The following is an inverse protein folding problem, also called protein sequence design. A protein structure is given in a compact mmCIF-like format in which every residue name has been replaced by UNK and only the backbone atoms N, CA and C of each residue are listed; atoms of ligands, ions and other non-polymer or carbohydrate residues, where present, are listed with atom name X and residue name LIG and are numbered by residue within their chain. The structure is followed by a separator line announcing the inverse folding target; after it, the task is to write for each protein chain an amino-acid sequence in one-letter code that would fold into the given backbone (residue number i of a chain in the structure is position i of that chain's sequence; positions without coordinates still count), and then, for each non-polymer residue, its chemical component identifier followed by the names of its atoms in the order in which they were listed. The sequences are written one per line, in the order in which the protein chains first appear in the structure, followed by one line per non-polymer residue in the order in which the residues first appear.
data_IF_047256269341
#
_entry.id   IF_047256269341
#
_cell.length_a   1.000
_cell.length_b   1.000
_cell.length_c   1.000
_cell.angle_alpha   90.00
_cell.angle_beta   90.00
_cell.angle_gamma   90.00
#
_symmetry.space_group_name_H-M   'P 1'
#
loop_
_entity.id
_entity.type
_entity.pdbx_description
1 polymer ?
#
# COMPACT_ATOMS: atom_id res chain seq x y z
N UNK A 1 10.64 -28.32 -37.64
CA UNK A 1 9.60 -28.02 -37.23
C UNK A 1 9.81 -29.02 -35.26
N UNK A 2 10.85 -28.30 -34.29
CA UNK A 2 11.78 -28.44 -33.37
C UNK A 2 10.78 -28.67 -31.94
N UNK A 3 9.75 -29.89 -32.02
CA UNK A 3 9.16 -29.92 -30.93
C UNK A 3 10.17 -29.91 -29.98
N UNK A 4 10.68 -29.50 -29.30
CA UNK A 4 11.36 -29.52 -28.02
C UNK A 4 10.16 -29.58 -26.82
N UNK A 5 9.94 -30.51 -25.95
CA UNK A 5 9.03 -31.29 -24.70
C UNK A 5 9.65 -30.09 -23.87
N UNK A 6 8.79 -28.97 -23.32
CA UNK A 6 9.29 -28.50 -22.03
C UNK A 6 9.73 -29.94 -20.91
N UNK A 7 10.84 -29.66 -20.38
CA UNK A 7 11.08 -30.50 -19.35
C UNK A 7 10.54 -30.51 -18.13
N UNK A 8 9.45 -30.89 -17.85
CA UNK A 8 8.70 -30.52 -16.69
C UNK A 8 9.15 -31.15 -14.87
N UNK A 9 10.50 -31.67 -15.15
CA UNK A 9 11.35 -32.31 -13.74
C UNK A 9 12.10 -31.67 -12.94
N UNK A 10 11.83 -30.32 -13.67
CA UNK A 10 12.68 -29.89 -12.94
C UNK A 10 11.53 -29.71 -11.11
N UNK A 11 12.30 -29.56 -10.12
CA UNK A 11 11.29 -29.58 -8.96
C UNK A 11 10.94 -27.71 -9.04
N UNK A 12 10.03 -27.96 -8.54
CA UNK A 12 9.39 -26.33 -7.74
C UNK A 12 9.93 -26.34 -6.69
N UNK A 13 10.68 -25.31 -6.95
CA UNK A 13 11.43 -25.03 -5.36
C UNK A 13 10.43 -24.24 -4.40
N UNK A 14 9.95 -24.89 -3.61
CA UNK A 14 8.93 -24.22 -2.31
C UNK A 14 9.59 -22.56 -2.42
N UNK A 15 8.10 -22.05 -2.06
CA UNK A 15 8.04 -20.91 -2.05
C UNK A 15 8.70 -20.21 -0.16
N UNK A 16 9.04 -21.79 0.28
CA UNK A 16 9.19 -21.78 2.12
C UNK A 16 10.99 -21.59 2.02
N UNK A 17 11.43 -22.29 0.94
CA UNK A 17 13.27 -22.34 1.20
C UNK A 17 13.56 -21.18 1.42
N UNK A 18 13.47 -20.26 1.01
CA UNK A 18 14.13 -18.97 0.72
C UNK A 18 13.83 -18.31 2.00
N UNK A 19 15.05 -18.07 3.00
CA UNK A 19 15.51 -17.38 4.19
C UNK A 19 15.93 -16.04 4.23
N UNK A 20 15.06 -15.72 4.65
CA UNK A 20 15.42 -13.72 4.32
C UNK A 20 16.19 -13.09 5.57
N UNK A 21 16.29 -14.18 6.45
CA UNK A 21 16.19 -13.91 8.12
C UNK A 21 17.66 -12.34 8.98
N UNK A 22 18.18 -12.23 7.85
CA UNK A 22 19.11 -11.17 8.67
C UNK A 22 18.49 -9.66 8.36
N UNK A 23 17.98 -9.01 9.52
CA UNK A 23 17.98 -7.66 9.31
C UNK A 23 16.57 -7.15 9.84
N UNK A 24 16.44 -7.38 11.20
CA UNK A 24 15.02 -6.89 12.38
C UNK A 24 15.04 -7.19 13.73
N UNK A 25 15.22 -6.59 14.65
CA UNK A 25 15.22 -6.67 15.78
C UNK A 25 14.56 -7.50 16.71
N UNK A 26 13.27 -7.70 16.17
CA UNK A 26 12.59 -9.16 16.67
C UNK A 26 11.71 -10.06 15.08
N UNK A 27 12.76 -10.73 14.65
CA UNK A 27 12.15 -10.64 12.89
C UNK A 27 11.09 -12.52 12.56
N UNK A 28 11.06 -12.51 14.32
CA UNK A 28 10.52 -14.15 13.80
C UNK A 28 9.01 -14.27 13.62
N UNK A 29 8.25 -12.83 14.10
CA UNK A 29 6.47 -13.15 13.44
C UNK A 29 6.04 -13.02 12.17
N UNK A 30 6.48 -12.50 11.53
CA UNK A 30 6.39 -12.35 9.98
C UNK A 30 7.14 -13.48 9.19
N UNK A 31 8.13 -13.91 9.39
CA UNK A 31 9.05 -14.65 9.15
C UNK A 31 8.48 -16.31 8.92
N UNK A 32 7.14 -16.33 9.21
CA UNK A 32 6.53 -17.48 9.11
C UNK A 32 5.55 -17.40 7.85
N UNK A 33 5.26 -16.25 7.66
CA UNK A 33 3.55 -16.26 7.11
C UNK A 33 4.64 -16.06 5.57
N UNK A 34 2.83 -17.43 5.04
CA UNK A 34 3.35 -17.26 3.56
C UNK A 34 1.91 -16.89 2.40
N UNK A 35 2.13 -16.60 1.75
CA UNK A 35 0.76 -16.49 0.85
C UNK A 35 -0.58 -17.12 0.99
N UNK A 36 -0.08 -18.22 1.61
CA UNK A 36 -1.33 -19.03 1.72
C UNK A 36 -2.28 -18.61 3.27
N UNK A 37 -1.02 -17.73 3.83
CA UNK A 37 -1.27 -17.66 5.70
C UNK A 37 -3.23 -16.99 5.44
N UNK A 38 -3.43 -17.79 6.70
CA UNK A 38 -5.08 -16.70 6.48
C UNK A 38 -5.07 -15.46 6.79
N UNK A 39 -4.97 -14.15 7.21
CA UNK A 39 -4.99 -13.08 7.54
C UNK A 39 -4.98 -12.89 8.61
N UNK A 40 -5.91 -13.36 9.48
CA UNK A 40 -6.24 -13.30 10.76
C UNK A 40 -4.79 -14.18 11.56
N UNK A 41 -4.02 -14.74 11.34
CA UNK A 41 -3.15 -15.56 11.71
C UNK A 41 -2.15 -14.82 11.65
N UNK A 42 -2.10 -13.66 10.70
CA UNK A 42 -0.68 -12.43 10.53
C UNK A 42 -0.51 -11.63 11.63
N UNK A 43 0.79 -11.52 12.63
CA UNK A 43 0.96 -11.19 13.47
C UNK A 43 0.73 -9.12 12.76
N UNK A 44 0.59 -8.54 13.63
CA UNK A 44 0.22 -7.13 13.67
C UNK A 44 1.57 -6.46 14.53
N UNK A 45 2.30 -5.30 13.79
CA UNK A 45 3.34 -4.42 14.45
C UNK A 45 2.30 -3.58 15.95
N UNK A 46 3.92 -3.55 16.67
CA UNK A 46 3.25 -2.68 17.80
C UNK A 46 2.33 -1.35 17.58
N UNK A 47 1.27 -1.32 17.97
CA UNK A 47 0.75 0.34 17.70
C UNK A 47 1.64 0.86 17.67
N UNK A 48 2.94 1.36 18.72
CA UNK A 48 3.77 2.61 18.99
C UNK A 48 4.74 2.28 18.39
N UNK A 49 5.36 1.77 17.33
CA UNK A 49 6.52 1.68 16.24
C UNK A 49 6.50 3.17 15.56
N UNK A 50 7.65 3.19 15.57
CA UNK A 50 8.28 4.16 15.13
C UNK A 50 7.45 4.20 13.19
N UNK A 51 7.32 5.53 12.63
CA UNK A 51 6.87 5.03 11.08
C UNK A 51 8.04 4.70 9.45
N UNK A 52 9.23 4.75 10.71
CA UNK A 52 10.52 3.57 9.86
C UNK A 52 10.28 1.96 10.47
N UNK A 53 10.37 1.90 11.37
CA UNK A 53 9.88 -0.21 11.64
C UNK A 53 8.85 -0.19 11.33
N UNK A 54 7.21 0.62 10.78
CA UNK A 54 6.33 -0.01 10.26
C UNK A 54 6.54 0.30 8.79
N UNK A 55 7.54 1.01 8.35
CA UNK A 55 8.04 0.91 6.88
C UNK A 55 8.74 0.10 6.27
N UNK A 56 9.52 -0.69 6.95
CA UNK A 56 10.23 -2.08 7.30
C UNK A 56 8.95 -3.08 7.24
N UNK A 57 8.47 -3.47 8.41
CA UNK A 57 7.50 -4.47 8.58
C UNK A 57 6.77 -4.37 7.00
N UNK A 58 6.42 -3.21 6.47
CA UNK A 58 5.27 -3.50 5.07
C UNK A 58 5.98 -3.26 3.59
N UNK A 59 7.94 -3.44 4.07
CA UNK A 59 8.55 -3.89 3.19
C UNK A 59 8.70 -5.62 3.09
N UNK A 60 8.57 -5.82 4.26
CA UNK A 60 8.97 -7.12 4.52
C UNK A 60 7.56 -8.13 3.93
N UNK A 61 6.37 -7.58 4.57
CA UNK A 61 5.54 -7.78 4.20
C UNK A 61 5.08 -7.88 2.09
N UNK A 62 5.57 -6.95 1.77
CA UNK A 62 5.80 -6.76 0.25
C UNK A 62 6.29 -8.20 -0.12
N UNK A 63 7.43 -8.26 0.21
CA UNK A 63 8.56 -9.28 -0.05
C UNK A 63 7.84 -10.86 0.18
N UNK A 64 7.77 -11.19 1.25
CA UNK A 64 6.78 -12.30 2.01
C UNK A 64 5.75 -12.63 0.62
N UNK A 65 4.80 -11.69 0.46
CA UNK A 65 3.54 -11.29 -0.62
C UNK A 65 2.85 -11.61 0.67
N UNK A 66 2.36 -11.19 2.02
CA UNK A 66 1.44 -11.21 3.02
C UNK A 66 0.14 -11.11 2.57
N UNK A 67 -0.85 -11.86 2.66
CA UNK A 67 -2.33 -11.79 2.15
C UNK A 67 -3.10 -10.90 3.13
N UNK A 68 -2.82 -9.99 4.02
CA UNK A 68 -3.31 -9.28 5.52
C UNK A 68 -3.18 -7.58 4.68
N UNK A 69 -4.06 -6.89 5.43
CA UNK A 69 -4.01 -5.32 4.97
C UNK A 69 -2.90 -4.96 6.42
N UNK A 70 -1.78 -5.49 6.54
CA UNK A 70 -1.18 -4.70 7.42
C UNK A 70 -0.79 -3.37 7.31
N UNK A 71 -0.30 -3.12 5.82
CA UNK A 71 0.34 -1.37 5.18
C UNK A 71 -0.88 -0.88 5.87
N UNK A 72 -2.10 -1.42 5.20
CA UNK A 72 -3.26 0.25 5.46
C UNK A 72 -3.66 -0.29 7.29
N UNK A 73 -3.62 -1.16 8.09
CA UNK A 73 -3.79 -1.37 9.19
C UNK A 73 -3.03 -0.44 9.87
N UNK A 74 -1.67 -0.64 10.11
CA UNK A 74 -0.44 -0.04 10.83
C UNK A 74 -0.18 1.26 10.08
N UNK A 75 0.26 1.78 8.75
CA UNK A 75 0.47 3.11 8.89
C UNK A 75 -0.41 3.66 7.94
N UNK A 76 -1.76 3.54 7.99
CA UNK A 76 -2.64 4.38 7.37
C UNK A 76 -3.75 4.38 9.08
N UNK A 77 -4.66 3.44 8.79
CA UNK A 77 -5.31 3.31 9.78
C UNK A 77 -5.10 4.02 11.49
N UNK A 78 -4.80 3.01 12.10
CA UNK A 78 -3.89 3.26 13.32
C UNK A 78 -3.17 4.81 13.77
N UNK A 79 -2.54 5.34 12.71
CA UNK A 79 -2.02 6.63 13.10
C UNK A 79 -2.62 7.45 12.84
N UNK A 80 -3.83 7.34 11.70
CA UNK A 80 -5.19 8.49 11.57
C UNK A 80 -6.06 8.40 12.72
N UNK A 81 -6.54 7.24 13.67
CA UNK A 81 -7.51 6.93 14.83
C UNK A 81 -6.95 7.65 15.56
N UNK A 82 -5.47 7.60 15.96
CA UNK A 82 -4.58 8.07 16.85
C UNK A 82 -4.69 9.91 16.89
N UNK A 83 -4.73 10.22 15.74
CA UNK A 83 -4.54 11.61 15.45
C UNK A 83 -5.89 12.50 15.43
N UNK A 84 -6.86 12.07 15.50
CA UNK A 84 -8.09 11.92 15.36
C UNK A 84 -8.68 11.72 17.12
N UNK A 85 -8.16 10.93 18.15
CA UNK A 85 -8.01 11.21 19.50
C UNK A 85 -9.20 9.65 19.91
N UNK A 86 -9.10 9.04 18.51
CA UNK A 86 -10.59 7.72 18.59
C UNK A 86 -9.66 6.33 18.77
N UNK A 87 -10.59 5.57 19.64
CA UNK A 87 -9.77 4.22 19.73
C UNK A 87 -9.60 3.19 18.65
N UNK A 88 -8.55 2.74 18.88
CA UNK A 88 -8.60 1.96 17.38
C UNK A 88 -9.16 0.40 17.37
N UNK A 89 -9.70 -0.04 17.17
CA UNK A 89 -10.34 -1.39 17.57
C UNK A 89 -9.16 -2.54 17.14
N UNK A 90 -9.85 -3.82 18.03
CA UNK A 90 -8.14 -4.74 17.38
C UNK A 90 -8.65 -5.16 16.40
N UNK A 91 -7.37 -5.92 16.00
CA UNK A 91 -7.74 -6.48 14.93
C UNK A 91 -7.39 -5.92 13.21
N UNK A 92 -7.58 -6.24 12.44
CA UNK A 92 -7.10 -5.35 11.21
C UNK A 92 -8.14 -4.52 10.79
N UNK A 93 -7.44 -3.40 10.63
CA UNK A 93 -8.72 -1.87 9.83
C UNK A 93 -8.04 -1.82 8.37
N UNK A 94 -8.70 -1.28 7.82
CA UNK A 94 -8.98 -0.54 6.38
C UNK A 94 -9.14 0.65 6.53
N UNK A 95 -9.08 1.71 5.24
CA UNK A 95 -9.46 3.09 5.22
C UNK A 95 -10.25 3.03 3.59
N UNK A 96 -10.67 3.95 3.72
CA UNK A 96 -11.49 4.70 2.41
C UNK A 96 -11.28 5.98 2.64
N UNK A 97 -10.85 6.84 1.69
CA UNK A 97 -10.72 8.66 1.45
C UNK A 97 -11.73 8.64 0.31
N UNK A 98 -12.94 8.94 0.73
CA UNK A 98 -13.84 8.87 -0.32
C UNK A 98 -14.69 10.24 0.10
N UNK A 99 -14.12 11.54 -0.83
CA UNK A 99 -14.81 12.89 -0.75
C UNK A 99 -16.03 12.76 -1.51
N UNK A 100 -16.45 11.73 -2.15
CA UNK A 100 -18.08 11.46 -2.96
C UNK A 100 -18.43 11.00 -2.19
N UNK A 101 -18.73 10.69 -0.92
CA UNK A 101 -19.70 10.31 0.27
C UNK A 101 -20.73 11.77 0.04
N UNK A 102 -22.14 11.59 0.38
CA UNK A 102 -22.96 12.39 0.31
C UNK A 102 -23.18 12.13 2.30
N UNK A 103 -22.54 13.13 2.89
CA UNK A 103 -22.71 13.32 3.85
C UNK A 103 -23.78 14.87 4.50
N UNK A 104 -25.09 14.10 5.25
CA UNK A 104 -26.09 14.75 5.56
C UNK A 104 -25.89 15.02 7.44
N UNK A 105 -26.57 15.90 7.59
CA UNK A 105 -27.29 15.88 9.47
C UNK A 105 -28.78 15.36 9.00
N UNK A 106 -28.78 14.05 10.20
CA UNK A 106 -30.35 13.60 9.97
C UNK A 106 -31.35 14.33 10.40
N UNK A 107 -31.17 15.17 11.44
CA UNK A 107 -32.36 15.98 12.03
C UNK A 107 -31.46 17.63 12.39
N UNK A 108 -31.70 18.19 11.24
CA UNK A 108 -31.36 19.64 11.09
C UNK A 108 -31.88 20.38 12.17
N UNK A 109 -33.53 20.02 12.35
CA UNK A 109 -34.67 20.93 12.70
C UNK A 109 -34.70 21.01 14.19
N UNK A 110 -33.96 19.50 14.82
CA UNK A 110 -34.07 18.97 16.52
C UNK A 110 -32.57 19.18 17.22
N UNK A 111 -31.91 19.88 16.43
CA UNK A 111 -29.98 20.02 16.86
C UNK A 111 -30.34 21.39 17.40
N UNK A 112 -30.30 21.80 18.96
CA UNK A 112 -29.88 23.31 19.86
C UNK A 112 -28.82 23.93 18.62
N UNK A 113 -27.82 23.69 17.71
CA UNK A 113 -26.85 23.98 16.85
C UNK A 113 -27.51 24.36 15.80
N UNK A 114 -28.36 24.34 14.98
CA UNK A 114 -28.77 24.62 13.91
C UNK A 114 -27.91 23.94 12.75
N UNK A 115 -28.20 24.52 11.49
CA UNK A 115 -26.97 23.74 10.42
C UNK A 115 -25.85 23.74 10.40
N UNK A 116 -25.43 24.06 11.84
CA UNK A 116 -23.82 24.47 11.96
C UNK A 116 -22.97 23.32 12.76
N UNK A 117 -23.72 22.49 12.95
CA UNK A 117 -22.98 21.39 13.56
C UNK A 117 -24.01 20.14 14.66
N UNK A 118 -22.98 19.13 14.57
CA UNK A 118 -23.58 18.06 15.59
C UNK A 118 -22.80 18.42 16.80
N UNK A 119 -23.14 18.82 17.85
CA UNK A 119 -22.90 19.08 19.33
C UNK A 119 -24.10 18.30 19.78
N UNK A 120 -24.33 17.01 20.42
CA UNK A 120 -25.48 16.51 20.82
C UNK A 120 -25.04 14.84 20.88
N UNK A 121 -25.43 14.39 21.84
CA UNK A 121 -25.30 12.55 22.06
C UNK A 121 -26.38 12.06 21.08
N UNK A 122 -27.86 13.30 20.60
CA UNK A 122 -28.84 13.10 19.94
C UNK A 122 -28.75 13.04 18.15
N UNK A 123 -27.52 13.90 17.86
CA UNK A 123 -27.43 14.29 16.94
C UNK A 123 -26.55 13.18 15.69
N UNK A 124 -26.99 12.60 14.18
CA UNK A 124 -26.83 11.75 13.74
C UNK A 124 -26.34 12.02 12.46
N UNK A 125 -25.23 11.72 11.70
CA UNK A 125 -25.03 11.95 10.20
C UNK A 125 -25.41 10.58 9.70
N UNK A 126 -26.24 11.10 8.58
CA UNK A 126 -26.68 10.34 7.14
C UNK A 126 -25.53 10.13 6.38
N UNK A 127 -25.11 9.04 5.83
CA UNK A 127 -24.03 8.96 5.06
C UNK A 127 -24.92 8.03 3.87
N UNK A 128 -24.86 8.57 2.81
CA UNK A 128 -25.32 7.87 1.23
C UNK A 128 -24.20 7.81 0.38
N UNK A 129 -24.04 6.55 -0.25
CA UNK A 129 -22.70 6.74 -1.45
C UNK A 129 -22.05 5.23 -1.36
N UNK A 130 -20.93 4.87 -1.89
CA UNK A 130 -20.36 3.91 -2.52
C UNK A 130 -18.81 4.21 -1.61
N UNK A 131 -18.39 3.67 -1.04
CA UNK A 131 -16.76 3.72 -0.89
C UNK A 131 -16.22 2.41 -1.54
N UNK A 132 -15.38 2.91 -2.68
CA UNK A 132 -15.12 2.18 -3.91
C UNK A 132 -13.48 1.54 -3.45
N UNK A 133 -13.54 0.53 -3.73
CA UNK A 133 -12.13 -0.36 -4.07
C UNK A 133 -11.52 -0.39 -2.67
N UNK A 134 -12.41 -0.58 -1.28
CA UNK A 134 -12.16 -0.52 0.19
C UNK A 134 -10.91 -1.74 0.30
N UNK A 135 -9.91 -1.42 0.25
CA UNK A 135 -8.53 -2.83 0.33
C UNK A 135 -8.89 -3.80 1.75
N UNK A 136 -9.30 -4.82 1.34
CA UNK A 136 -9.37 -5.82 2.60
C UNK A 136 -10.88 -5.38 2.90
N UNK A 137 -11.70 -4.73 2.63
CA UNK A 137 -12.45 -4.27 3.45
C UNK A 137 -13.42 -5.54 4.02
N UNK A 138 -13.54 -6.85 3.69
CA UNK A 138 -13.72 -8.16 3.68
C UNK A 138 -13.58 -8.58 5.05
N UNK A 139 -12.09 -8.61 5.20
CA UNK A 139 -11.06 -8.92 6.33
C UNK A 139 -10.87 -8.29 7.12
N UNK A 140 -11.47 -6.92 6.86
CA UNK A 140 -11.36 -5.65 8.07
C UNK A 140 -12.15 -5.85 9.14
N UNK A 141 -12.19 -5.39 10.37
CA UNK A 141 -12.78 -5.25 11.94
C UNK A 141 -13.38 -3.91 11.43
N UNK A 142 -12.76 -2.99 11.03
CA UNK A 142 -13.11 -1.15 11.03
C UNK A 142 -12.34 -1.13 9.19
N UNK A 143 -13.38 0.08 8.95
CA UNK A 143 -12.68 0.78 7.91
C UNK A 143 -12.75 2.24 8.63
N UNK A 144 -11.51 2.55 8.46
CA UNK A 144 -11.54 4.18 9.09
C UNK A 144 -11.69 5.04 7.68
N UNK A 145 -13.00 6.00 7.47
CA UNK A 145 -13.43 6.40 6.52
C UNK A 145 -12.86 8.08 6.32
N UNK A 146 -12.65 8.79 5.66
CA UNK A 146 -12.88 9.87 5.71
C UNK A 146 -13.79 10.48 4.62
N UNK A 147 -14.13 11.26 4.86
CA UNK A 147 -15.65 12.36 3.99
C UNK A 147 -15.43 13.53 4.22
N UNK A 148 -16.08 14.21 3.05
CA UNK A 148 -16.36 15.32 3.20
C UNK A 148 -17.58 16.04 3.81
N UNK A 149 -18.12 16.55 4.84
CA UNK A 149 -18.94 16.67 5.39
C UNK A 149 -19.75 18.32 5.25
N UNK A 150 -20.88 18.48 5.24
CA UNK A 150 -20.97 20.34 5.20
C UNK A 150 -20.20 21.39 6.06
N UNK A 151 -19.59 20.79 7.61
CA UNK A 151 -19.07 21.51 8.30
C UNK A 151 -17.42 21.12 7.79
N UNK A 152 -17.33 20.57 6.56
CA UNK A 152 -15.50 20.85 6.36
C UNK A 152 -15.34 18.75 6.39
N UNK A 153 -14.00 18.24 6.40
CA UNK A 153 -13.29 16.86 6.90
C UNK A 153 -14.05 15.98 7.96
N UNK A 154 -14.64 15.12 7.60
CA UNK A 154 -14.61 14.60 8.99
C UNK A 154 -13.74 12.76 8.73
N UNK A 155 -13.44 12.43 9.98
CA UNK A 155 -12.91 11.21 10.12
C UNK A 155 -14.49 10.20 10.83
N UNK A 156 -14.28 8.74 10.59
CA UNK A 156 -15.26 7.97 11.51
C UNK A 156 -14.99 6.26 11.22
N UNK A 157 -14.92 5.68 12.03
CA UNK A 157 -15.19 4.35 11.81
C UNK A 157 -16.76 3.69 11.52
N UNK A 158 -16.56 2.94 10.22
CA UNK A 158 -17.47 1.67 9.78
C UNK A 158 -16.78 0.34 9.72
N UNK A 159 -17.83 -0.16 10.39
CA UNK A 159 -18.04 -1.48 10.22
C UNK A 159 -18.47 -2.52 8.96
N UNK A 160 -17.60 -3.01 8.40
CA UNK A 160 -18.10 -3.55 7.16
C UNK A 160 -19.37 -3.92 6.78
N UNK A 161 -19.41 -4.74 7.92
CA UNK A 161 -21.31 -5.55 8.12
C UNK A 161 -22.89 -4.63 7.92
N UNK A 162 -22.08 -3.40 8.13
CA UNK A 162 -23.01 -2.15 8.09
C UNK A 162 -23.22 -1.64 6.70
N UNK A 163 -22.75 -2.16 6.21
CA UNK A 163 -22.70 -1.76 4.34
C UNK A 163 -23.09 -3.19 3.67
N UNK A 164 -23.62 -2.59 2.36
CA UNK A 164 -23.86 -4.03 1.60
C UNK A 164 -22.65 -3.58 0.61
N UNK A 165 -22.07 -4.89 0.72
CA UNK A 165 -20.78 -5.54 0.21
C UNK A 165 -20.84 -6.02 -1.16
N UNK A 166 -20.16 -5.47 -2.06
CA UNK A 166 -19.77 -5.72 -3.25
C UNK A 166 -18.35 -6.95 -3.50
N UNK A 167 -18.11 -8.10 -3.41
CA UNK A 167 -16.67 -8.34 -3.55
C UNK A 167 -15.95 -7.71 -4.76
N UNK A 168 -14.97 -7.59 -4.44
CA UNK A 168 -13.64 -7.07 -5.92
C UNK A 168 -12.67 -7.39 -5.72
N UNK A 169 -11.55 -7.28 -6.60
CA UNK A 169 -9.72 -7.70 -6.65
C UNK A 169 -8.96 -6.62 -7.01
N UNK A 170 -7.90 -6.34 -6.74
CA UNK A 170 -6.97 -5.79 -7.73
C UNK A 170 -6.39 -6.86 -8.55
N UNK A 171 -5.29 -6.86 -9.38
CA UNK A 171 -5.03 -7.39 -10.22
C UNK A 171 -3.51 -8.64 -9.61
N UNK A 172 -3.29 -8.78 -8.64
CA UNK A 172 -2.53 -9.10 -7.60
C UNK A 172 -3.81 -10.58 -7.07
N UNK A 173 -5.15 -10.19 -7.22
CA UNK A 173 -6.15 -11.30 -6.27
C UNK A 173 -6.73 -10.60 -4.97
N UNK A 174 -6.07 -9.33 -4.27
CA UNK A 174 -5.73 -8.67 -3.30
C UNK A 174 -7.36 -7.94 -3.18
N UNK A 175 -8.15 -8.02 -1.96
CA UNK A 175 -9.23 -7.61 -1.80
C UNK A 175 -9.56 -6.35 -1.51
N UNK A 176 -10.35 -5.91 -2.71
CA UNK A 176 -10.87 -4.25 -3.03
C UNK A 176 -12.36 -4.30 -3.07
N UNK A 177 -12.74 -3.90 -2.20
CA UNK A 177 -14.63 -4.59 -2.13
C UNK A 177 -14.70 -2.78 -2.07
N UNK A 178 -16.32 -3.11 -2.95
CA UNK A 178 -17.11 -1.96 -2.55
C UNK A 178 -17.60 -2.40 -1.95
N UNK A 179 -18.17 -1.14 -0.68
CA UNK A 179 -19.38 -1.43 0.07
C UNK A 179 -20.22 -0.23 0.11
N UNK A 180 -20.97 -0.27 -0.37
CA UNK A 180 -22.52 0.35 -0.46
C UNK A 180 -23.38 0.58 0.67
N UNK A 181 -23.68 2.06 1.26
CA UNK A 181 -24.07 2.92 2.24
C UNK A 181 -25.52 3.39 1.92
N UNK A 182 -26.60 2.17 1.80
CA UNK A 182 -27.63 3.37 1.72
C UNK A 182 -28.59 3.94 3.43
N UNK A 183 -27.79 5.10 3.01
CA UNK A 183 -28.33 6.14 4.33
C UNK A 183 -27.96 5.39 5.61
N UNK A 184 -27.05 5.15 5.93
CA UNK A 184 -26.17 4.62 6.79
C UNK A 184 -26.26 6.07 8.16
N UNK A 185 -27.06 5.57 9.20
CA UNK A 185 -26.82 6.78 10.57
C UNK A 185 -25.54 6.25 11.23
N UNK A 186 -24.73 7.43 11.63
CA UNK A 186 -23.77 7.39 12.21
C UNK A 186 -24.11 8.29 13.51
N UNK A 187 -23.87 8.18 14.48
CA UNK A 187 -23.82 8.85 15.70
C UNK A 187 -22.70 10.10 15.85
N UNK A 188 -23.12 10.97 15.99
CA UNK A 188 -22.17 12.49 16.11
C UNK A 188 -20.76 11.80 17.17
N UNK A 189 -21.34 11.49 18.07
CA UNK A 189 -20.26 10.88 19.13
C UNK A 189 -19.15 10.12 18.62
N UNK A 190 -19.41 9.69 17.55
CA UNK A 190 -19.13 8.20 16.31
C UNK A 190 -17.86 9.26 15.56
N UNK A 191 -18.28 10.32 15.38
CA UNK A 191 -17.57 11.10 13.94
C UNK A 191 -16.31 12.52 14.47
N UNK A 192 -15.32 12.86 13.93
CA UNK A 192 -14.74 13.66 14.02
C UNK A 192 -14.05 14.25 13.48
N UNK A 193 -14.37 15.95 13.68
CA UNK A 193 -13.95 16.82 12.50
C UNK A 193 -12.63 17.13 12.75
N UNK A 194 -11.97 16.83 11.28
CA UNK A 194 -10.75 16.59 10.99
C UNK A 194 -10.01 17.98 10.28
N UNK A 195 -8.70 18.44 10.14
CA UNK A 195 -7.95 19.23 9.73
C UNK A 195 -7.87 18.75 8.37
N UNK A 196 -7.78 19.73 6.97
CA UNK A 196 -7.38 19.98 6.29
C UNK A 196 -5.86 19.01 5.98
N UNK A 197 -5.35 19.37 6.73
CA UNK A 197 -3.67 18.50 6.73
C UNK A 197 -4.03 17.35 7.42
N UNK A 198 -4.54 16.77 8.27
CA UNK A 198 -4.80 15.18 8.27
C UNK A 198 -5.46 14.65 7.52
N UNK A 199 -7.06 15.55 6.50
CA UNK A 199 -6.92 14.95 5.45
C UNK A 199 -5.71 14.16 4.39
N UNK A 200 -5.08 15.03 4.36
CA UNK A 200 -3.70 15.28 3.55
C UNK A 200 -2.83 14.21 4.27
N UNK A 201 -2.52 14.22 5.03
CA UNK A 201 -1.77 13.45 5.72
C UNK A 201 -2.04 11.65 6.10
N UNK A 202 -3.38 11.73 5.41
CA UNK A 202 -4.54 10.54 4.90
C UNK A 202 -3.71 9.56 4.12
N UNK A 203 -3.64 10.86 2.67
CA UNK A 203 -3.14 10.84 1.73
C UNK A 203 -1.73 10.50 1.73
N UNK A 204 -1.02 10.53 1.87
CA UNK A 204 0.49 10.66 2.50
C UNK A 204 0.61 9.45 2.64
N UNK A 205 0.39 8.95 3.98
CA UNK A 205 0.47 7.68 4.41
C UNK A 205 -0.10 6.36 3.57
N UNK A 206 -1.86 6.39 3.14
CA UNK A 206 -1.79 5.56 2.04
C UNK A 206 -0.78 5.13 1.04
N UNK A 207 -0.09 6.38 0.26
CA UNK A 207 0.80 6.19 -1.27
C UNK A 207 1.93 5.80 -0.49
N UNK A 208 2.80 5.99 0.57
CA UNK A 208 3.62 5.60 1.04
C UNK A 208 3.46 4.35 1.78
N UNK A 209 2.53 3.68 2.28
CA UNK A 209 2.13 2.48 2.58
C UNK A 209 2.45 1.70 1.32
N UNK A 210 1.80 2.00 0.02
CA UNK A 210 1.79 0.85 -1.34
C UNK A 210 3.42 1.10 -1.68
N UNK A 211 4.03 2.64 -1.40
CA UNK A 211 5.39 2.29 -2.03
C UNK A 211 6.45 1.66 -1.12
N UNK A 212 5.84 1.13 -0.09
CA UNK A 212 6.70 0.32 1.24
C UNK A 212 6.33 -1.00 0.61
N UNK A 213 5.51 -1.54 0.53
CA UNK A 213 4.85 -2.57 -0.33
C UNK A 213 5.40 -3.04 -1.44
N UNK A 214 5.43 -2.11 -2.35
CA UNK A 214 6.16 -2.29 -3.89
C UNK A 214 7.82 -2.19 -3.33
N UNK A 215 8.34 -1.61 -2.77
CA UNK A 215 9.99 -1.95 -2.35
C UNK A 215 10.35 -3.30 -2.25
N UNK A 216 9.28 -3.94 -0.82
CA UNK A 216 9.24 -4.97 -0.95
C UNK A 216 9.32 -6.50 -1.96
N UNK A 217 8.59 -6.23 -2.58
CA UNK A 217 7.92 -6.88 -3.82
C UNK A 217 8.84 -6.81 -4.89
N UNK A 218 9.66 -5.73 -5.04
CA UNK A 218 11.41 -5.71 -5.57
C UNK A 218 12.16 -6.23 -5.54
N UNK A 219 12.26 -6.50 -4.11
CA UNK A 219 13.16 -7.35 -3.91
C UNK A 219 13.17 -8.83 -3.79
N UNK A 220 11.85 -8.99 -3.63
CA UNK A 220 11.55 -10.47 -3.96
C UNK A 220 11.91 -10.63 -5.38
N UNK A 221 11.56 -9.82 -6.57
CA UNK A 221 11.71 -9.99 -7.80
C UNK A 221 13.09 -10.37 -8.31
N UNK A 222 14.39 -9.49 -7.70
CA UNK A 222 15.76 -9.22 -7.32
C UNK A 222 16.29 -10.91 -6.99
N UNK A 223 15.76 -11.48 -6.03
CA UNK A 223 15.83 -12.25 -5.63
C UNK A 223 15.27 -13.92 -6.22
N UNK A 224 14.34 -13.73 -6.82
CA UNK A 224 13.94 -14.92 -7.83
C UNK A 224 14.16 -14.79 -9.24
N UNK A 225 14.59 -13.79 -9.65
CA UNK A 225 15.35 -13.48 -11.06
C UNK A 225 17.19 -13.94 -10.97
N UNK A 226 17.32 -13.48 -9.15
CA UNK A 226 19.18 -13.97 -9.60
C UNK A 226 19.01 -15.40 -9.31
N UNK A 227 18.12 -16.06 -8.77
CA UNK A 227 18.27 -17.81 -8.66
C UNK A 227 18.04 -18.25 -9.98
N UNK A 228 16.73 -17.75 -10.82
CA UNK A 228 16.31 -18.40 -11.70
C UNK A 228 17.42 -18.46 -12.76
N UNK A 229 18.17 -16.98 -13.15
CA UNK A 229 19.58 -16.94 -13.79
C UNK A 229 20.61 -17.75 -13.75
N UNK A 230 20.70 -17.43 -12.62
CA UNK A 230 22.18 -18.79 -11.86
C UNK A 230 21.63 -19.99 -12.00
N UNK A 231 20.40 -21.18 -11.68
CA UNK A 231 20.53 -21.89 -11.87
C UNK A 231 20.23 -22.62 -13.83
N UNK A 232 19.45 -21.47 -14.52
CA UNK A 232 18.92 -22.33 -15.74
C UNK A 232 19.97 -22.12 -16.67
N UNK A 233 20.46 -22.85 -17.00
CA UNK A 233 21.13 -23.17 -18.58
C UNK A 233 20.91 -23.22 -19.42
N UNK A 234 21.67 -22.44 -20.46
CA UNK A 234 21.15 -22.53 -21.81
C UNK A 234 22.75 -22.00 -22.61
N UNK A 235 22.71 -22.75 -24.11
CA UNK A 235 24.47 -22.57 -24.62
C UNK A 235 25.10 -23.03 -23.86
N UNK A 236 25.12 -24.37 -23.23
CA UNK A 236 26.33 -24.99 -22.46
C UNK A 236 26.81 -24.26 -21.49
N UNK A 237 25.68 -23.13 -20.95
CA UNK A 237 26.14 -22.54 -19.31
C UNK A 237 25.32 -21.73 -18.79
N UNK A 238 25.19 -21.47 -17.49
CA UNK A 238 24.33 -20.78 -16.51
C UNK A 238 23.98 -19.35 -17.57
N UNK A 239 22.52 -18.58 -17.30
CA UNK A 239 22.76 -17.64 -17.95
C UNK A 239 23.36 -16.65 -17.53
N UNK A 240 23.52 -16.52 -15.97
CA UNK A 240 23.85 -15.14 -15.19
C UNK A 240 25.18 -15.51 -15.89
N UNK A 241 25.95 -15.95 -16.90
CA UNK A 241 27.32 -16.02 -17.61
C UNK A 241 27.43 -14.93 -18.84
N UNK A 242 26.24 -15.17 -19.34
CA UNK A 242 25.73 -13.89 -20.50
C UNK A 242 26.46 -12.17 -20.07
N UNK A 243 26.55 -11.98 -20.48
CA UNK A 243 26.96 -10.16 -20.32
C UNK A 243 25.40 -9.31 -20.29
N UNK A 244 25.02 -9.56 -21.50
CA UNK A 244 23.26 -8.89 -21.67
C UNK A 244 22.58 -9.51 -20.33
N UNK A 245 22.76 -10.43 -19.46
CA UNK A 245 22.14 -11.00 -18.48
C UNK A 245 22.51 -10.38 -17.15
N UNK A 246 23.72 -10.29 -17.31
CA UNK A 246 23.86 -9.18 -16.27
C UNK A 246 23.60 -7.75 -15.78
N UNK A 247 23.59 -7.51 -17.40
CA UNK A 247 23.31 -5.69 -17.69
C UNK A 247 22.06 -5.42 -16.92
N UNK A 248 21.18 -6.48 -17.27
CA UNK A 248 19.56 -6.52 -17.33
C UNK A 248 19.32 -6.64 -15.33
N UNK A 249 20.40 -7.99 -14.98
CA UNK A 249 20.31 -8.22 -13.17
C UNK A 249 21.15 -6.14 -12.50
N UNK A 250 22.09 -6.47 -13.46
CA UNK A 250 22.39 -5.26 -12.68
C UNK A 250 21.54 -3.68 -12.80
N UNK A 251 20.81 -3.49 -13.56
CA UNK A 251 19.65 -2.64 -13.61
C UNK A 251 18.42 -2.88 -12.46
N UNK A 252 17.49 -4.21 -12.52
CA UNK A 252 16.75 -4.81 -11.53
C UNK A 252 17.62 -4.43 -10.31
N UNK A 253 18.60 -4.69 -9.99
CA UNK A 253 18.88 -4.20 -8.75
C UNK A 253 19.36 -3.04 -8.39
N UNK A 254 19.59 -2.10 -9.40
CA UNK A 254 19.45 -0.57 -9.30
C UNK A 254 18.00 -0.25 -9.14
N UNK A 255 17.11 -0.36 -9.97
CA UNK A 255 15.51 -0.18 -9.55
C UNK A 255 15.31 -0.35 -7.63
N UNK A 256 15.64 -1.54 -7.99
CA UNK A 256 15.22 -2.24 -6.48
C UNK A 256 16.19 -0.95 -5.08
N UNK A 257 16.86 -0.73 -5.09
CA UNK A 257 17.90 0.18 -4.72
C UNK A 257 17.08 1.60 -4.65
N UNK A 258 16.82 1.74 -5.66
CA UNK A 258 16.25 3.00 -6.00
C UNK A 258 14.71 3.39 -5.15
N UNK A 259 14.00 2.35 -5.15
CA UNK A 259 12.67 2.26 -4.42
C UNK A 259 12.79 2.20 -3.15
N UNK A 260 13.81 1.40 -2.47
CA UNK A 260 14.58 1.53 -0.92
C UNK A 260 14.47 2.53 -0.67
N UNK A 261 15.16 3.33 -1.09
CA UNK A 261 16.15 4.70 -0.99
C UNK A 261 14.89 5.76 -0.65
N UNK A 262 13.85 5.43 -1.72
CA UNK A 262 12.44 6.92 -1.91
C UNK A 262 12.08 6.45 -0.89
N UNK A 263 12.07 4.95 -0.53
CA UNK A 263 10.89 4.70 0.81
C UNK A 263 11.33 5.34 2.40
N UNK A 264 12.51 5.26 2.22
CA UNK A 264 13.47 5.21 3.60
C UNK A 264 13.66 6.88 3.57
N UNK A 265 13.96 7.63 2.73
CA UNK A 265 14.11 8.84 2.83
C UNK A 265 12.51 9.60 3.23
N UNK A 266 11.64 9.15 2.78
CA UNK A 266 9.96 9.43 2.70
C UNK A 266 9.88 9.48 4.69
N UNK A 267 10.24 8.58 5.25
CA UNK A 267 9.73 8.01 6.84
C UNK A 267 10.05 9.31 7.61
N UNK A 268 10.97 10.23 7.75
CA UNK A 268 11.12 10.63 8.89
C UNK A 268 10.95 12.23 8.27
N UNK A 269 10.56 12.99 6.94
CA UNK A 269 9.41 14.00 7.07
C UNK A 269 8.30 13.77 6.88
N UNK A 270 7.71 12.29 6.90
CA UNK A 270 6.23 12.03 6.98
C UNK A 270 5.77 12.56 8.93
N UNK A 271 6.95 11.95 9.52
CA UNK A 271 6.74 11.96 10.87
C UNK A 271 6.20 13.80 11.36
N UNK A 272 7.24 14.39 10.91
CA UNK A 272 7.29 16.10 10.70
C UNK A 272 5.97 16.50 10.05
N UNK A 273 5.42 15.94 8.96
CA UNK A 273 4.63 16.63 8.15
C UNK A 273 4.70 17.70 7.02
N UNK A 274 3.81 18.36 6.82
CA UNK A 274 4.47 19.76 6.08
C UNK A 274 4.41 19.43 5.03
N UNK A 275 5.07 20.64 4.37
CA UNK A 275 5.44 20.77 3.47
C UNK A 275 6.68 19.30 2.79
N UNK A 276 7.63 19.43 3.44
CA UNK A 276 8.61 17.92 3.52
C UNK A 276 7.94 16.44 3.33
N UNK A 277 6.96 16.36 4.10
CA UNK A 277 6.43 15.06 3.61
C UNK A 277 5.60 15.51 2.99
N UNK A 278 4.92 16.12 2.34
CA UNK A 278 4.28 15.97 0.95
C UNK A 278 5.62 15.61 -0.18
N UNK A 279 6.55 16.78 -0.46
CA UNK A 279 7.52 16.50 -1.26
C UNK A 279 8.08 15.17 -1.37
N UNK A 280 8.40 14.41 0.18
CA UNK A 280 9.32 13.14 0.00
C UNK A 280 8.51 11.72 -0.36
N UNK A 281 7.15 12.07 0.52
CA UNK A 281 5.66 10.74 -0.21
C UNK A 281 5.89 11.07 -1.79
N UNK A 282 6.08 11.82 -2.43
CA UNK A 282 5.28 11.99 -3.57
C UNK A 282 6.73 12.27 -4.54
N UNK A 283 7.59 12.16 -4.05
CA UNK A 283 8.70 11.92 -4.76
C UNK A 283 8.70 9.71 -4.42
N UNK A 284 8.79 9.52 -3.32
CA UNK A 284 8.62 8.45 -3.40
C UNK A 284 7.84 7.71 -4.33
N UNK A 285 6.70 7.81 -3.96
CA UNK A 285 5.71 6.82 -4.90
C UNK A 285 6.00 7.74 -6.25
N UNK A 286 6.06 8.84 -6.74
CA UNK A 286 6.41 8.62 -8.26
C UNK A 286 7.68 7.63 -8.79
N UNK A 287 8.94 7.64 -7.98
CA UNK A 287 9.86 6.85 -7.97
C UNK A 287 9.42 5.18 -8.15
N UNK A 288 8.74 4.83 -6.80
CA UNK A 288 8.30 3.59 -6.90
C UNK A 288 7.48 2.79 -7.97
N UNK A 289 6.03 4.02 -8.46
CA UNK A 289 5.17 4.04 -9.15
C UNK A 289 6.13 3.13 -10.97
N UNK A 290 7.07 4.27 -11.04
CA UNK A 290 7.63 4.47 -12.24
C UNK A 290 8.75 2.78 -12.52
N UNK A 291 9.71 2.80 -11.32
CA UNK A 291 10.35 1.31 -11.24
C UNK A 291 9.79 0.06 -10.62
N UNK A 292 8.08 0.34 -10.55
CA UNK A 292 7.48 -0.79 -10.53
C UNK A 292 7.24 -1.65 -12.18
N UNK A 293 6.89 -0.82 -13.53
CA UNK A 293 7.07 -1.39 -14.48
C UNK A 293 8.52 -1.64 -15.06
N UNK A 294 9.27 -1.39 -14.68
CA UNK A 294 11.03 -1.39 -15.26
C UNK A 294 11.29 -2.49 -14.62
N UNK A 295 11.64 -2.94 -13.12
CA UNK A 295 11.51 -4.21 -12.93
C UNK A 295 10.81 -5.47 -12.84
N UNK A 296 9.48 -5.42 -12.84
CA UNK A 296 8.80 -6.44 -13.74
C UNK A 296 8.82 -6.50 -15.26
N UNK A 297 9.50 -5.87 -15.74
CA UNK A 297 9.79 -6.22 -17.39
C UNK A 297 10.75 -6.30 -17.35
N UNK A 298 11.77 -6.31 -16.60
CA UNK A 298 13.25 -6.66 -16.50
C UNK A 298 13.13 -8.47 -16.12
N UNK A 299 12.33 -8.86 -15.04
CA UNK A 299 12.64 -9.62 -14.15
C UNK A 299 11.64 -10.78 -15.22
N UNK A 300 10.58 -10.42 -16.10
CA UNK A 300 9.73 -11.35 -16.79
C UNK A 300 10.88 -11.41 -17.94
N UNK A 301 11.86 -10.78 -18.65
CA UNK A 301 12.38 -10.81 -19.48
C UNK A 301 13.30 -11.66 -19.47
N UNK A 302 13.85 -12.09 -18.09
CA UNK A 302 14.94 -12.64 -17.90
C UNK A 302 14.17 -14.19 -17.34
N UNK A 303 13.49 -14.21 -16.97
CA UNK A 303 12.30 -15.71 -17.11
C UNK A 303 11.78 -16.52 -17.96
N UNK A 304 11.74 -15.32 -19.13
CA UNK A 304 10.77 -16.33 -20.47
C UNK A 304 9.61 -16.51 -19.64
N UNK A 305 8.92 -17.51 -20.59
CA UNK A 305 7.46 -17.72 -20.18
C UNK A 305 7.41 -18.32 -19.12
N UNK A 306 7.92 -18.73 -18.06
CA UNK A 306 7.80 -19.30 -16.76
C UNK A 306 7.28 -18.50 -16.35
N UNK A 307 8.02 -17.15 -16.00
CA UNK A 307 7.73 -15.78 -15.03
C UNK A 307 6.36 -15.18 -15.48
N UNK A 308 5.66 -15.81 -16.62
CA UNK A 308 3.93 -14.71 -16.79
C UNK A 308 3.28 -16.34 -15.77
N UNK A 309 3.49 -17.79 -15.81
CA UNK A 309 2.62 -18.58 -15.67
C UNK A 309 2.41 -18.37 -14.12
N UNK A 310 0.88 -18.32 -13.44
CA UNK A 310 0.76 -18.42 -11.83
C UNK A 310 1.31 -19.78 -11.62
N UNK A 311 2.05 -20.69 -11.45
CA UNK A 311 3.18 -21.30 -11.17
C UNK A 311 4.21 -20.91 -10.64
N UNK A 312 5.10 -19.83 -10.96
CA UNK A 312 6.00 -18.99 -10.17
C UNK A 312 5.30 -18.17 -10.11
N UNK A 313 6.36 -18.27 -8.25
CA UNK A 313 5.88 -16.83 -7.61
C UNK A 313 6.41 -15.55 -8.41
N UNK A 314 7.45 -15.06 -9.31
CA UNK A 314 7.17 -14.21 -9.89
C UNK A 314 6.00 -13.35 -10.18
N UNK A 315 5.01 -14.18 -10.87
CA UNK A 315 3.40 -13.66 -11.15
C UNK A 315 2.86 -13.06 -10.38
N UNK A 316 2.88 -13.14 -8.55
CA UNK A 316 2.56 -12.42 -7.94
C UNK A 316 3.03 -11.53 -7.38
N UNK A 317 4.61 -11.57 -7.24
CA UNK A 317 5.53 -10.49 -6.87
C UNK A 317 5.25 -9.21 -8.14
N UNK A 318 5.44 -9.38 -8.84
CA UNK A 318 5.29 -8.40 -9.99
C UNK A 318 3.85 -7.95 -10.25
N UNK A 319 2.83 -8.88 -10.51
CA UNK A 319 1.14 -8.72 -10.10
C UNK A 319 0.95 -7.61 -9.22
N UNK A 320 1.62 -7.60 -7.99
CA UNK A 320 1.61 -6.58 -6.68
C UNK A 320 2.24 -5.54 -7.16
N UNK A 321 3.53 -5.71 -8.17
CA UNK A 321 3.84 -3.93 -8.35
C UNK A 321 3.01 -3.48 -9.01
N UNK A 322 2.47 -4.03 -10.25
CA UNK A 322 1.59 -3.32 -11.19
C UNK A 322 0.13 -3.13 -10.16
N UNK A 323 -0.03 -3.62 -9.29
CA UNK A 323 -1.32 -3.61 -8.90
C UNK A 323 -1.31 -2.07 -7.90
N UNK A 324 0.27 -2.03 -6.99
CA UNK A 324 0.31 -0.60 -5.70
C UNK A 324 0.95 0.24 -6.78
N UNK A 325 1.09 0.42 -8.07
CA UNK A 325 1.80 1.38 -8.64
C UNK A 325 0.69 1.81 -8.93
N UNK A 326 -0.94 2.01 -9.25
CA UNK A 326 -1.38 2.90 -9.43
C UNK A 326 -3.05 2.62 -8.47
N UNK A 327 -2.71 2.19 -7.16
CA UNK A 327 -3.29 2.31 -5.76
C UNK A 327 -2.83 3.52 -5.30
N UNK A 328 -3.75 4.35 -4.64
CA UNK A 328 -3.22 5.79 -3.37
C UNK A 328 -2.79 6.43 -4.13
N UNK A 329 -2.90 6.61 -6.21
CA UNK A 329 -2.65 7.47 -6.82
C UNK A 329 -1.36 7.26 -7.48
N UNK A 330 -1.74 6.92 -8.79
CA UNK A 330 -0.88 6.62 -10.18
C UNK A 330 0.57 7.60 -9.95
N UNK A 331 1.56 7.16 -10.44
CA UNK A 331 3.09 8.21 -11.19
C UNK A 331 2.22 9.60 -11.54
N UNK A 332 1.40 9.75 -12.12
CA UNK A 332 1.09 11.01 -12.88
C UNK A 332 0.29 11.96 -11.98
N UNK A 333 -0.59 11.19 -10.71
CA UNK A 333 -1.09 12.28 -9.78
C UNK A 333 0.41 12.38 -8.94
N UNK A 334 1.06 11.88 -8.54
CA UNK A 334 2.11 12.69 -7.76
C UNK A 334 3.24 12.97 -8.02
N UNK A 335 3.16 12.82 -9.40
CA UNK A 335 4.39 13.62 -10.18
C UNK A 335 3.36 14.95 -10.39
N UNK A 336 2.18 15.25 -10.68
CA UNK A 336 1.44 16.60 -10.84
C UNK A 336 1.79 17.59 -9.48
N UNK A 337 1.57 16.65 -8.57
CA UNK A 337 1.56 17.26 -7.02
C UNK A 337 3.19 17.04 -6.67
N UNK A 338 3.91 16.89 -6.91
CA UNK A 338 5.55 17.25 -7.01
C UNK A 338 5.71 18.42 -7.21
N UNK A 339 5.29 18.50 -8.64
CA UNK A 339 5.75 19.75 -9.45
C UNK A 339 4.79 20.78 -9.41
N UNK A 340 3.36 20.80 -9.13
CA UNK A 340 2.75 22.01 -8.46
C UNK A 340 3.36 23.14 -7.74
N UNK A 341 4.39 22.94 -6.70
CA UNK A 341 4.74 24.05 -6.01
C UNK A 341 6.48 24.47 -6.71
N UNK A 342 6.79 23.62 -7.38
CA UNK A 342 7.96 24.31 -8.25
C UNK A 342 8.04 25.13 -9.43
N UNK A 343 8.65 26.25 -9.20
CA UNK A 343 8.20 26.69 -10.20
C UNK A 343 10.28 26.96 -10.98
N UNK A 344 10.55 27.61 -11.82
CA UNK A 344 12.26 28.10 -12.30
C UNK A 344 12.62 28.63 -11.30
N UNK A 345 12.32 29.58 -10.29
CA UNK A 345 12.74 30.17 -9.40
C UNK A 345 13.31 29.24 -8.25
N UNK A 346 11.96 28.32 -7.91
CA UNK A 346 11.91 27.36 -6.44
C UNK A 346 12.91 26.41 -7.27
N UNK A 347 13.01 25.67 -7.80
CA UNK A 347 13.10 24.50 -8.61
C UNK A 347 14.59 23.87 -7.62
N UNK A 348 15.63 24.69 -7.99
CA UNK A 348 16.61 24.74 -7.32
C UNK A 348 17.21 24.47 -5.97
N UNK A 349 16.29 25.73 -5.02
CA UNK A 349 16.46 25.88 -3.77
C UNK A 349 15.78 24.59 -3.44
N UNK A 350 14.67 24.47 -3.11
CA UNK A 350 13.95 22.96 -3.15
C UNK A 350 14.19 22.01 -3.24
N UNK A 351 15.42 21.22 -4.79
CA UNK A 351 16.30 20.24 -4.35
C UNK A 351 17.71 20.55 -3.50
N UNK A 352 17.73 21.18 -3.00
CA UNK A 352 19.11 21.62 -2.34
C UNK A 352 18.62 21.55 -0.98
N UNK A 353 18.08 21.67 -0.68
CA UNK A 353 17.32 22.38 0.72
C UNK A 353 16.58 21.56 1.25
N UNK A 354 16.03 20.36 0.58
CA UNK A 354 14.82 19.34 1.33
C UNK A 354 16.16 18.45 1.70
N UNK A 355 16.14 17.73 2.83
CA UNK A 355 17.26 17.11 3.33
C UNK A 355 16.54 15.43 2.46
#
# INVERSE_FOLDING_TARGET
MNTHTIDTSTPVISADDYGTSAFFADPDAIAVVTNTTAPDAVPLPSPDAATAGLLAAAQEAGFRAVPAPLAETALVARPLLRRAGLPAPDGFLSYAIAPELTVRYARPAASSVGSAGCLGDDDTLLVTGTLRRVPWARAATAVVVLATAPSGPVLFTLTPGRAALTPGGNLAGEPRDDLHLAALEIPASQVRRISPELLDEARLRAALARSALIAGAAERCVGLTVAHTTARTQFGRPLSRFQAVKQEEARLVEETALVRTAVQAAAAPLDTGGAAARFAVAAAKTQTSASAAEIARIAHQLHGAIGITRLHPLHLATTRLWSWRDEDGDETYWARRLARPLTATALWPTLTTTP
#
